data_IF_798675705293
#
_entry.id   IF_798675705293
#
_cell.length_a   1.000
_cell.length_b   1.000
_cell.length_c   1.000
_cell.angle_alpha   90.00
_cell.angle_beta   90.00
_cell.angle_gamma   90.00
#
_symmetry.space_group_name_H-M   'P 1'
#
loop_
_entity.id
_entity.type
_entity.pdbx_description
1 polymer ?
#
# COMPACT_ATOMS: atom_id res chain seq x y z
N UNK A 1 13.53 -3.49 12.67
CA UNK A 1 13.67 -4.97 12.19
C UNK A 1 14.27 -5.30 11.09
N UNK A 2 14.33 -4.69 9.56
CA UNK A 2 15.25 -4.99 8.87
C UNK A 2 16.28 -4.23 8.82
N UNK A 3 16.48 -3.19 8.85
CA UNK A 3 17.78 -2.26 8.99
C UNK A 3 18.61 -2.47 10.49
N UNK A 4 18.08 -3.73 11.29
CA UNK A 4 18.51 -3.56 12.71
C UNK A 4 19.22 -5.16 12.66
N UNK A 5 20.50 -5.25 13.08
CA UNK A 5 21.07 -6.48 12.84
C UNK A 5 21.06 -7.43 14.21
N UNK A 6 19.92 -6.66 15.31
CA UNK A 6 19.88 -7.60 16.55
C UNK A 6 19.07 -9.05 15.84
N UNK A 7 19.09 -10.12 16.37
CA UNK A 7 18.46 -11.36 16.51
C UNK A 7 17.30 -11.55 18.20
N UNK A 8 16.13 -11.41 18.31
CA UNK A 8 15.62 -11.65 19.13
C UNK A 8 15.59 -13.51 19.92
N UNK A 9 15.97 -12.67 21.06
CA UNK A 9 16.17 -14.14 21.86
C UNK A 9 15.23 -15.40 21.88
N UNK A 10 13.66 -15.08 21.52
CA UNK A 10 12.80 -15.76 21.53
C UNK A 10 12.70 -16.60 20.47
N UNK A 11 13.27 -16.06 19.49
CA UNK A 11 13.23 -16.88 18.08
C UNK A 11 14.10 -17.99 17.72
N UNK A 12 12.78 -18.82 17.48
CA UNK A 12 13.52 -20.66 17.11
C UNK A 12 14.14 -20.32 15.97
N UNK A 13 14.99 -21.74 15.53
CA UNK A 13 16.42 -21.55 14.34
C UNK A 13 15.07 -21.25 13.22
N UNK A 14 14.10 -21.43 13.09
CA UNK A 14 13.47 -21.64 11.57
C UNK A 14 13.25 -20.31 11.54
N UNK A 15 12.53 -19.41 12.68
CA UNK A 15 12.20 -18.25 12.30
C UNK A 15 13.43 -17.27 12.52
N UNK A 16 14.68 -17.61 12.79
CA UNK A 16 16.26 -16.59 13.10
C UNK A 16 16.54 -16.80 11.23
N UNK A 17 16.12 -18.11 10.66
CA UNK A 17 16.56 -18.47 9.36
C UNK A 17 15.53 -17.80 8.07
N UNK A 18 14.36 -17.14 8.41
CA UNK A 18 12.88 -16.69 7.99
C UNK A 18 13.59 -14.78 8.38
N UNK A 19 13.99 -14.44 9.34
CA UNK A 19 14.39 -13.13 9.62
C UNK A 19 15.95 -12.73 8.63
N UNK A 20 16.45 -14.08 8.68
CA UNK A 20 17.81 -13.55 7.95
C UNK A 20 17.57 -13.34 6.22
N UNK A 21 17.00 -14.61 5.68
CA UNK A 21 16.45 -14.28 4.65
C UNK A 21 15.73 -12.89 4.06
N UNK A 22 14.91 -12.42 5.11
CA UNK A 22 14.21 -11.07 5.24
C UNK A 22 15.47 -10.02 4.72
N UNK A 23 15.99 -10.18 5.53
CA UNK A 23 17.21 -9.00 5.54
C UNK A 23 17.69 -9.35 4.37
N UNK A 24 18.15 -10.36 3.99
CA UNK A 24 19.09 -10.75 2.80
C UNK A 24 18.19 -10.05 1.55
N UNK A 25 16.95 -10.21 1.28
CA UNK A 25 16.08 -9.82 0.43
C UNK A 25 15.81 -8.35 0.40
N UNK A 26 15.55 -7.96 1.73
CA UNK A 26 15.85 -6.75 1.20
C UNK A 26 16.82 -5.48 1.19
N UNK A 27 18.35 -6.24 1.55
CA UNK A 27 18.99 -5.35 1.05
C UNK A 27 19.37 -5.76 -0.80
N UNK A 28 19.23 -6.94 -0.95
CA UNK A 28 19.63 -7.72 -2.36
C UNK A 28 18.39 -6.72 -3.27
N UNK A 29 17.19 -6.45 -2.75
CA UNK A 29 16.41 -5.14 -3.05
C UNK A 29 16.35 -4.23 -3.14
N UNK A 30 17.35 -3.31 -2.57
CA UNK A 30 17.81 -2.33 -2.02
C UNK A 30 16.39 -1.22 -1.40
N UNK A 31 15.59 -1.92 -0.63
CA UNK A 31 14.27 -1.47 0.08
C UNK A 31 14.51 -0.33 0.75
N UNK A 32 15.81 -0.41 1.33
CA UNK A 32 15.99 1.20 2.15
C UNK A 32 16.13 2.58 1.07
N UNK A 33 16.24 2.26 -0.26
CA UNK A 33 16.26 3.92 -1.12
C UNK A 33 15.10 3.73 -2.17
N UNK A 34 14.73 2.65 -1.88
CA UNK A 34 13.62 2.67 -2.83
C UNK A 34 12.12 1.73 -2.56
N UNK A 35 10.75 2.06 -2.62
CA UNK A 35 9.91 0.88 -2.19
C UNK A 35 9.24 0.81 -3.47
N UNK A 36 10.02 0.55 -4.68
CA UNK A 36 9.43 -0.20 -6.17
C UNK A 36 10.02 -1.23 -6.04
N UNK A 37 9.57 -2.22 -6.28
CA UNK A 37 10.02 -3.78 -7.16
C UNK A 37 9.69 -4.42 -8.20
N UNK A 38 10.00 -4.43 -9.15
CA UNK A 38 9.74 -5.07 -10.61
C UNK A 38 9.29 -6.76 -10.61
N UNK A 39 8.44 -6.71 -11.11
CA UNK A 39 8.23 -8.71 -10.53
C UNK A 39 7.49 -8.46 -12.51
N UNK A 40 8.25 -8.70 -13.61
CA UNK A 40 7.74 -9.24 -14.75
C UNK A 40 7.40 -8.07 -14.98
N UNK A 41 6.27 -7.47 -15.87
CA UNK A 41 5.63 -6.31 -16.38
C UNK A 41 5.22 -5.59 -15.14
N UNK A 42 4.90 -6.36 -14.11
CA UNK A 42 4.14 -5.59 -12.75
C UNK A 42 5.07 -4.79 -11.95
N UNK A 43 4.70 -3.62 -10.74
CA UNK A 43 5.65 -3.23 -10.14
C UNK A 43 4.67 -3.50 -8.17
N UNK A 44 5.72 -3.73 -7.46
CA UNK A 44 4.85 -3.81 -6.38
C UNK A 44 5.51 -2.53 -5.79
N UNK A 45 4.96 -2.03 -4.55
CA UNK A 45 5.08 -1.15 -4.31
C UNK A 45 4.24 -1.16 -2.74
N UNK A 46 5.90 -1.03 -1.94
CA UNK A 46 6.33 -1.14 -0.69
C UNK A 46 6.11 0.27 0.35
N UNK A 47 5.21 0.71 0.76
CA UNK A 47 5.68 2.01 1.69
C UNK A 47 5.93 1.38 3.18
N UNK A 48 5.50 0.34 3.44
CA UNK A 48 5.74 -0.11 4.94
C UNK A 48 4.53 0.47 6.31
N UNK A 49 3.50 1.04 5.40
CA UNK A 49 2.33 1.40 6.44
C UNK A 49 1.21 0.75 7.12
N UNK A 50 1.50 -0.38 6.38
CA UNK A 50 0.57 -1.39 6.51
C UNK A 50 -1.00 -1.58 5.79
N UNK A 51 -1.60 -2.51 5.81
CA UNK A 51 -2.96 -2.94 5.00
C UNK A 51 -3.84 -1.99 4.66
N UNK A 52 -4.45 -0.72 5.95
CA UNK A 52 -5.17 0.16 5.72
C UNK A 52 -4.64 1.45 4.78
N UNK A 53 -3.16 1.50 4.54
CA UNK A 53 -2.96 2.44 3.58
C UNK A 53 -2.90 2.35 2.28
N UNK A 54 -2.41 0.74 2.48
CA UNK A 54 -2.33 0.01 1.10
C UNK A 54 -3.51 0.02 0.44
N UNK A 55 -4.71 -0.52 0.67
CA UNK A 55 -6.19 -0.31 0.25
C UNK A 55 -6.56 1.22 0.26
N UNK A 56 -6.11 2.19 0.79
CA UNK A 56 -6.10 3.70 0.13
C UNK A 56 -5.71 3.85 -0.71
N UNK A 57 -4.24 3.35 -1.04
CA UNK A 57 -3.02 3.84 -2.54
C UNK A 57 -3.95 2.70 -3.73
N UNK A 58 -4.41 1.51 -3.24
CA UNK A 58 -5.19 0.85 -4.06
C UNK A 58 -6.57 1.41 -4.87
N UNK A 59 -7.34 2.10 -4.17
CA UNK A 59 -8.44 2.75 -4.26
C UNK A 59 -8.08 4.44 -4.90
N UNK A 60 -6.99 4.79 -4.44
CA UNK A 60 -6.59 6.33 -5.48
C UNK A 60 -5.90 5.76 -6.36
N UNK A 61 -5.21 4.85 -6.50
CA UNK A 61 -4.88 4.85 -8.34
C UNK A 61 -6.03 4.29 -9.01
N UNK A 62 -6.87 3.35 -8.45
CA UNK A 62 -7.72 2.87 -9.59
C UNK A 62 -8.65 3.67 -9.69
N UNK A 63 -9.13 5.09 -8.80
CA UNK A 63 -9.85 6.18 -9.25
C UNK A 63 -9.05 6.51 -10.69
N UNK A 64 -7.75 6.50 -10.34
CA UNK A 64 -7.40 7.37 -11.59
C UNK A 64 -7.02 5.87 -13.32
N UNK A 65 -7.70 5.09 -12.77
CA UNK A 65 -7.41 4.17 -13.70
C UNK A 65 -6.81 3.33 -13.95
N UNK A 66 -5.82 2.65 -13.02
CA UNK A 66 -4.65 2.10 -12.66
C UNK A 66 -5.56 0.92 -12.35
N UNK A 67 -4.90 -0.25 -12.81
CA UNK A 67 -5.37 -1.56 -12.47
C UNK A 67 -3.99 -1.74 -11.10
N UNK A 68 -4.71 -2.31 -9.95
CA UNK A 68 -3.93 -2.82 -8.97
C UNK A 68 -3.96 -3.45 -7.99
N UNK A 69 -3.39 -4.02 -7.08
CA UNK A 69 -4.20 -4.85 -6.18
C UNK A 69 -3.11 -4.33 -4.66
N UNK A 70 -4.12 -4.51 -3.43
CA UNK A 70 -3.86 -4.07 -2.05
C UNK A 70 -3.34 -5.37 -1.77
N UNK A 71 -2.28 -5.80 -0.98
CA UNK A 71 -1.72 -6.80 -0.20
C UNK A 71 -1.30 -6.20 1.26
N UNK A 72 -1.00 -6.85 2.15
CA UNK A 72 -0.87 -7.25 3.34
C UNK A 72 0.56 -6.58 3.86
N UNK A 73 1.55 -6.53 2.41
CA UNK A 73 2.96 -6.08 2.50
C UNK A 73 3.15 -4.82 1.57
N UNK A 74 2.26 -4.29 0.55
CA UNK A 74 1.98 -3.41 -0.63
C UNK A 74 1.09 -3.30 -1.21
N UNK A 75 0.92 -2.56 -2.21
CA UNK A 75 0.56 -2.70 -3.30
C UNK A 75 0.58 -3.18 -5.11
N UNK A 76 0.13 -3.83 -5.56
CA UNK A 76 0.57 -4.31 -6.92
C UNK A 76 0.15 -3.36 -7.63
N UNK A 77 0.93 -2.86 -9.09
CA UNK A 77 0.50 -2.43 -10.44
C UNK A 77 0.68 -3.34 -11.14
N UNK A 78 -0.03 -3.68 -11.94
CA UNK A 78 -0.34 -4.38 -12.97
C UNK A 78 0.07 -3.67 -13.95
N UNK A 79 0.79 -4.65 -14.61
CA UNK A 79 1.33 -3.98 -16.56
C UNK A 79 1.93 -2.81 -16.85
N UNK A 80 2.74 -2.12 -15.09
CA UNK A 80 3.02 -1.19 -15.15
C UNK A 80 4.35 -1.35 -14.47
N UNK A 81 5.75 -0.79 -15.31
CA UNK A 81 7.17 -0.44 -14.93
C UNK A 81 7.37 0.06 -14.08
N UNK A 82 8.69 -0.12 -12.99
CA UNK A 82 8.92 1.22 -11.86
C UNK A 82 8.99 2.41 -11.90
N UNK A 83 9.29 2.78 -13.48
CA UNK A 83 9.22 4.09 -13.55
C UNK A 83 8.45 5.03 -14.05
N UNK A 84 7.31 3.87 -14.73
CA UNK A 84 6.16 4.50 -14.69
C UNK A 84 5.19 4.59 -13.21
N UNK A 85 5.02 3.91 -12.98
CA UNK A 85 4.87 3.25 -11.60
C UNK A 85 5.06 4.35 -10.38
N UNK A 86 6.56 5.25 -10.37
CA UNK A 86 6.49 6.01 -10.03
C UNK A 86 5.81 7.15 -10.35
N UNK A 87 5.93 7.51 -11.81
CA UNK A 87 5.34 8.85 -11.79
C UNK A 87 3.90 8.73 -11.40
N UNK A 88 2.83 7.68 -11.47
CA UNK A 88 1.82 7.17 -10.87
C UNK A 88 1.50 7.39 -9.74
N UNK A 89 3.03 7.08 -8.99
CA UNK A 89 2.57 7.32 -7.42
C UNK A 89 2.63 8.76 -7.59
N UNK A 90 3.45 9.75 -7.77
CA UNK A 90 3.64 11.04 -7.72
C UNK A 90 2.01 11.65 -7.99
N UNK A 91 0.89 11.29 -8.75
CA UNK A 91 -0.02 11.69 -8.81
C UNK A 91 -1.19 12.02 -7.13
N UNK A 92 -0.48 11.06 -6.52
CA UNK A 92 -1.79 10.65 -5.08
C UNK A 92 -1.37 12.17 -4.21
N UNK A 93 -0.59 13.04 -4.68
CA UNK A 93 -0.28 14.44 -4.08
C UNK A 93 -1.52 15.26 -4.96
N UNK A 94 -2.68 14.69 -5.66
CA UNK A 94 -3.81 15.29 -6.17
C UNK A 94 -4.67 14.38 -5.44
N UNK A 95 -4.90 13.40 -4.56
CA UNK A 95 -6.20 12.39 -4.74
C UNK A 95 -6.57 13.64 -4.22
N UNK A 96 -8.14 13.08 -4.61
CA UNK A 96 -9.10 13.66 -3.86
C UNK A 96 -9.63 13.54 -2.10
N UNK A 97 -10.37 13.42 -1.00
CA UNK A 97 -10.44 13.71 -0.13
C UNK A 97 -11.16 12.65 0.40
N UNK A 98 -11.14 11.47 0.92
CA UNK A 98 -11.86 10.44 1.78
C UNK A 98 -13.41 10.15 1.60
N UNK A 99 -13.90 11.56 1.67
CA UNK A 99 -15.56 11.27 0.90
C UNK A 99 -15.66 10.73 -0.70
N UNK A 100 -15.17 11.43 -1.13
CA UNK A 100 -15.09 11.58 -3.04
C UNK A 100 -14.31 10.16 -3.23
N UNK A 101 -13.20 9.75 -2.40
CA UNK A 101 -12.48 8.43 -2.98
C UNK A 101 -13.18 7.31 -2.74
N UNK A 102 -14.28 7.82 -1.68
CA UNK A 102 -15.36 6.36 -0.90
C UNK A 102 -16.02 5.97 -1.97
N UNK A 103 -16.12 7.05 -3.01
CA UNK A 103 -17.14 6.41 -4.41
C UNK A 103 -16.72 5.67 -5.62
N UNK A 104 -15.43 5.16 -5.16
CA UNK A 104 -14.53 4.65 -5.83
C UNK A 104 -14.13 3.19 -5.53
N UNK A 105 -14.57 2.53 -4.04
CA UNK A 105 -14.35 1.77 -3.60
C UNK A 105 -15.45 0.58 -3.86
N UNK A 106 -15.02 -0.50 -4.85
CA UNK A 106 -16.13 -1.84 -5.26
C UNK A 106 -16.48 -2.36 -4.44
N UNK A 107 -15.49 -2.61 -3.22
CA UNK A 107 -16.21 -3.56 -1.46
C UNK A 107 -16.17 -2.68 -0.54
N UNK A 108 -17.55 -2.18 -0.08
CA UNK A 108 -17.57 -1.37 0.96
C UNK A 108 -17.79 -2.33 1.64
N UNK A 109 -18.42 -3.67 1.75
CA UNK A 109 -18.91 -4.53 2.52
C UNK A 109 -17.52 -5.51 3.26
N UNK A 110 -17.08 -5.35 4.26
CA UNK A 110 -16.21 -5.59 4.63
C UNK A 110 -16.61 -6.22 6.11
N UNK A 111 -17.24 -6.09 6.67
CA UNK A 111 -17.76 -6.48 7.54
C UNK A 111 -19.33 -7.55 8.25
N UNK A 112 -19.42 -8.31 8.63
CA UNK A 112 -20.23 -9.88 9.09
C UNK A 112 -21.72 -8.74 8.56
N UNK A 113 -22.00 -7.54 9.22
CA UNK A 113 -23.49 -7.10 8.87
C UNK A 113 -23.34 -5.87 7.69
N UNK A 114 -22.38 -5.82 7.45
CA UNK A 114 -22.22 -4.38 6.41
C UNK A 114 -23.34 -5.07 5.15
N UNK A 115 -23.72 -5.69 4.68
CA UNK A 115 -24.75 -6.38 3.91
C UNK A 115 -25.91 -5.57 4.78
N UNK A 116 -26.18 -5.37 5.79
CA UNK A 116 -27.58 -4.81 6.21
C UNK A 116 -27.68 -3.21 6.29
N UNK A 117 -26.48 -3.13 5.95
CA UNK A 117 -26.21 -0.95 5.79
C UNK A 117 -26.74 -0.83 4.54
N UNK A 118 -27.11 0.54 4.47
CA UNK A 118 -27.56 1.12 2.69
C UNK A 118 -25.76 1.97 2.77
N UNK A 119 -25.79 1.71 0.92
CA UNK A 119 -24.40 1.86 0.55
C UNK A 119 -23.84 3.07 1.01
N UNK A 120 -24.71 4.13 0.83
CA UNK A 120 -24.45 5.56 1.17
C UNK A 120 -23.92 5.73 2.93
N UNK A 121 -24.42 4.78 3.41
CA UNK A 121 -23.58 4.99 4.99
C UNK A 121 -22.36 4.32 5.27
N UNK A 122 -22.08 3.02 4.36
CA UNK A 122 -20.95 2.45 3.87
C UNK A 122 -19.77 3.20 3.47
N UNK A 123 -19.95 4.06 2.51
CA UNK A 123 -19.01 4.89 1.83
C UNK A 123 -19.29 6.13 3.33
N UNK A 124 -19.88 6.76 3.63
CA UNK A 124 -19.56 7.40 5.10
C UNK A 124 -18.94 7.23 6.20
N UNK A 125 -18.99 5.67 6.41
CA UNK A 125 -18.15 5.02 7.10
C UNK A 125 -16.71 5.07 6.31
N UNK A 126 -16.20 4.43 5.36
CA UNK A 126 -15.24 4.28 4.80
C UNK A 126 -14.61 5.59 4.74
N UNK A 127 -15.21 6.14 4.29
CA UNK A 127 -14.45 8.05 4.36
C UNK A 127 -13.51 8.50 5.35
N UNK A 128 -14.92 7.89 6.82
CA UNK A 128 -14.11 8.29 8.07
C UNK A 128 -13.40 7.65 8.72
N UNK A 129 -13.40 6.42 8.03
CA UNK A 129 -12.09 5.37 8.65
C UNK A 129 -11.07 5.65 8.23
N UNK A 130 -10.93 6.21 6.71
CA UNK A 130 -9.53 6.39 6.13
C UNK A 130 -8.82 7.54 6.20
N UNK A 131 -9.70 8.80 6.55
CA UNK A 131 -9.65 10.19 6.40
C UNK A 131 -8.07 10.18 6.80
N UNK A 132 -7.73 9.83 8.18
CA UNK A 132 -5.83 10.57 8.28
C UNK A 132 -5.02 9.74 7.09
N UNK A 133 -5.60 8.43 6.51
CA UNK A 133 -4.79 7.79 5.97
C UNK A 133 -4.93 8.85 4.37
N UNK A 134 -6.09 9.07 4.11
CA UNK A 134 -6.45 9.93 2.53
C UNK A 134 -5.65 11.20 2.95
N UNK A 135 -5.43 11.75 4.37
CA UNK A 135 -4.42 12.59 4.40
C UNK A 135 -2.77 12.75 4.60
N UNK A 136 -2.60 11.87 4.43
CA UNK A 136 -1.09 11.39 4.01
C UNK A 136 -0.81 10.89 2.36
N UNK A 137 -1.76 10.99 1.88
CA UNK A 137 -1.37 10.37 0.23
C UNK A 137 -0.39 11.51 -0.02
N UNK A 138 -0.58 12.67 -0.08
CA UNK A 138 0.64 13.55 -1.15
C UNK A 138 1.97 13.43 0.03
N UNK A 139 2.04 13.29 1.27
CA UNK A 139 3.42 12.70 2.12
C UNK A 139 4.28 11.81 1.10
N UNK A 140 3.05 10.73 1.09
CA UNK A 140 3.63 9.46 0.08
C UNK A 140 3.83 9.37 -1.36
N UNK A 141 3.25 10.74 -1.94
CA UNK A 141 3.57 11.10 -3.33
C UNK A 141 5.02 11.37 -3.19
N UNK A 142 5.48 12.48 -1.95
CA UNK A 142 6.71 13.12 -1.79
C UNK A 142 8.06 11.95 -1.76
N UNK A 143 7.50 10.80 -0.95
CA UNK A 143 8.68 9.57 -0.69
C UNK A 143 8.81 9.15 -1.86
N UNK A 144 7.70 8.59 -2.62
CA UNK A 144 7.78 8.10 -4.13
C UNK A 144 8.70 8.90 -4.79
N UNK A 145 8.46 10.51 -4.97
CA UNK A 145 9.41 11.03 -5.76
C UNK A 145 11.19 11.34 -5.25
N UNK A 146 11.25 10.61 -4.21
CA UNK A 146 12.42 10.38 -3.86
C UNK A 146 13.24 8.77 -4.31
N UNK A 147 12.41 8.00 -4.74
CA UNK A 147 12.56 6.76 -5.55
C UNK A 147 13.18 6.99 -6.51
#
# INVERSE_FOLDING_TARGET
>A
MYLDHDVPAWLDEQAVEFLTQGRAAFAELNLEQTGLVSSGQDTHVLFWRGGAMNDVIAVALGAAGVACESHSLGVTVADTPPAETRALLTQLAKAPAAAALSEFVENLQHRKFDHLAPDGLLRRMWARRHESQCAELPNLAHIANGW
#
